data_IF_696316683793
#
_entry.id   IF_696316683793
#
_cell.length_a   1.000
_cell.length_b   1.000
_cell.length_c   1.000
_cell.angle_alpha   90.00
_cell.angle_beta   90.00
_cell.angle_gamma   90.00
#
_symmetry.space_group_name_H-M   'P 1'
#
loop_
_entity.id
_entity.type
_entity.pdbx_description
1 polymer ?
#
# COMPACT_ATOMS: atom_id res chain seq x y z
N UNK A 1 -8.70 4.34 -20.28
CA UNK A 1 -7.89 4.71 -19.39
C UNK A 1 -6.83 3.57 -18.05
N UNK A 2 -6.07 3.28 -17.71
CA UNK A 2 -5.38 2.23 -17.53
C UNK A 2 -5.82 2.30 -15.95
N UNK A 3 -6.91 1.78 -15.82
CA UNK A 3 -7.84 2.08 -14.09
C UNK A 3 -6.91 0.47 -13.33
N UNK A 4 -5.79 1.11 -12.70
CA UNK A 4 -4.72 0.35 -12.13
C UNK A 4 -5.60 0.28 -10.61
N UNK A 5 -5.32 -0.45 -10.07
CA UNK A 5 -5.25 -0.85 -8.63
C UNK A 5 -5.26 0.30 -7.42
N UNK A 6 -4.27 1.06 -7.73
CA UNK A 6 -4.27 1.97 -7.17
C UNK A 6 -4.92 3.17 -7.29
N UNK A 7 -5.08 3.45 -8.44
CA UNK A 7 -5.86 4.72 -9.07
C UNK A 7 -7.30 4.41 -8.63
N UNK A 8 -8.05 2.78 -8.59
CA UNK A 8 -9.36 2.46 -8.25
C UNK A 8 -9.40 3.08 -6.16
N UNK A 9 -8.29 2.43 -5.97
CA UNK A 9 -8.34 2.57 -4.20
C UNK A 9 -8.16 4.25 -4.06
N UNK A 10 -7.58 5.12 -4.71
CA UNK A 10 -7.83 6.79 -4.52
C UNK A 10 -9.26 7.41 -4.84
N UNK A 11 -9.49 6.43 -5.96
CA UNK A 11 -11.07 7.20 -6.11
C UNK A 11 -11.73 6.92 -5.24
N UNK A 12 -11.96 5.45 -4.52
CA UNK A 12 -13.09 5.19 -3.80
C UNK A 12 -12.98 6.14 -2.66
N UNK A 13 -11.30 6.37 -1.96
CA UNK A 13 -11.67 7.91 -1.15
C UNK A 13 -11.45 9.19 -1.24
N UNK A 14 -12.03 9.33 -2.49
CA UNK A 14 -12.27 10.66 -2.72
C UNK A 14 -10.85 11.14 -3.29
N UNK A 15 -9.68 10.56 -3.33
CA UNK A 15 -8.32 11.05 -3.82
C UNK A 15 -8.12 11.23 -5.22
N UNK A 16 -7.32 12.03 -5.94
CA UNK A 16 -6.67 12.05 -7.04
C UNK A 16 -5.69 11.46 -7.25
N UNK A 17 -4.99 11.24 -7.91
CA UNK A 17 -3.65 10.87 -8.16
C UNK A 17 -2.75 12.02 -8.49
N UNK A 18 -2.78 13.29 -8.78
CA UNK A 18 -2.43 14.28 -8.54
C UNK A 18 -2.30 14.72 -7.16
N UNK A 19 -2.93 15.04 -6.27
CA UNK A 19 -3.46 14.85 -4.73
C UNK A 19 -2.03 14.03 -4.15
N UNK A 20 -2.35 12.90 -4.38
CA UNK A 20 -1.21 11.46 -3.96
C UNK A 20 -0.03 12.12 -3.94
N UNK A 21 0.39 12.30 -5.50
CA UNK A 21 1.31 12.73 -5.94
C UNK A 21 2.12 13.82 -4.96
N UNK A 22 1.54 14.71 -5.02
CA UNK A 22 1.42 16.30 -3.79
C UNK A 22 2.00 15.41 -2.66
N UNK A 23 1.09 14.65 -2.06
CA UNK A 23 1.36 14.54 -0.30
C UNK A 23 2.52 13.93 -0.24
N UNK A 24 2.87 13.08 -1.15
CA UNK A 24 4.19 11.81 -1.78
C UNK A 24 5.55 13.13 -1.63
N UNK A 25 5.11 13.77 -2.20
CA UNK A 25 6.51 14.85 -2.69
C UNK A 25 7.38 14.20 -4.36
N UNK A 26 6.18 13.31 -4.93
CA UNK A 26 6.74 12.63 -6.15
C UNK A 26 5.94 13.63 -7.23
N UNK A 27 6.52 13.25 -8.67
CA UNK A 27 5.71 13.66 -10.17
C UNK A 27 5.42 12.67 -10.36
N UNK A 28 4.00 12.96 -10.83
CA UNK A 28 2.61 12.42 -11.67
C UNK A 28 2.85 11.28 -12.83
N UNK A 29 4.46 11.38 -13.11
CA UNK A 29 5.11 10.45 -14.17
C UNK A 29 5.33 9.35 -13.02
N UNK A 30 5.85 9.30 -12.12
CA UNK A 30 6.11 8.96 -11.13
C UNK A 30 5.22 7.25 -10.63
N UNK A 31 4.41 8.44 -10.50
CA UNK A 31 3.30 7.39 -9.89
C UNK A 31 2.41 6.79 -10.92
N UNK A 32 2.27 7.07 -12.30
CA UNK A 32 1.76 6.27 -13.19
C UNK A 32 3.13 5.29 -13.53
N UNK A 33 4.57 5.29 -13.43
CA UNK A 33 5.53 4.45 -13.52
C UNK A 33 4.95 3.33 -12.30
N UNK A 34 4.37 3.71 -11.12
CA UNK A 34 4.69 2.83 -10.32
C UNK A 34 2.65 2.05 -10.51
N UNK A 35 1.79 2.45 -11.03
CA UNK A 35 0.69 2.02 -11.77
C UNK A 35 1.38 1.08 -12.50
N UNK A 36 2.18 1.30 -13.40
CA UNK A 36 2.45 -0.33 -14.33
C UNK A 36 3.77 -0.92 -13.48
N UNK A 37 4.14 -0.40 -12.95
CA UNK A 37 5.22 -1.39 -12.21
C UNK A 37 5.43 -1.88 -11.00
N UNK A 38 4.20 -1.27 -10.34
CA UNK A 38 3.99 -1.21 -8.48
C UNK A 38 5.08 -0.02 -7.81
N UNK A 39 4.65 0.03 -6.49
CA UNK A 39 5.29 0.66 -5.65
C UNK A 39 5.93 0.08 -5.17
N UNK A 40 7.42 0.34 -4.61
CA UNK A 40 8.87 -0.07 -3.94
C UNK A 40 8.35 -0.66 -2.76
N UNK A 41 9.12 -1.76 -2.11
CA UNK A 41 8.04 -1.58 -0.66
C UNK A 41 8.96 -0.56 0.75
N UNK A 42 10.29 -0.16 -0.25
CA UNK A 42 10.71 1.02 0.87
C UNK A 42 9.77 2.46 0.69
N UNK A 43 9.44 2.83 -0.57
CA UNK A 43 8.84 3.91 -0.45
C UNK A 43 7.45 3.75 -0.30
N UNK A 44 6.87 2.31 0.39
CA UNK A 44 5.22 2.12 1.16
C UNK A 44 5.03 2.91 2.24
N UNK A 45 6.81 2.63 2.88
CA UNK A 45 6.04 3.66 4.61
C UNK A 45 6.23 4.81 4.35
N UNK A 46 7.37 5.36 3.72
CA UNK A 46 6.78 6.87 3.77
C UNK A 46 5.57 7.33 2.81
N UNK A 47 4.85 6.59 2.06
CA UNK A 47 3.56 7.40 1.50
C UNK A 47 2.71 6.51 2.36
N UNK A 48 3.16 5.85 3.40
CA UNK A 48 1.98 5.43 4.55
C UNK A 48 1.54 6.57 5.67
N UNK A 49 3.02 6.96 5.71
CA UNK A 49 3.04 8.21 6.86
C UNK A 49 2.75 9.66 6.24
N UNK A 50 2.99 9.77 4.68
CA UNK A 50 2.11 10.74 4.30
C UNK A 50 0.98 11.18 4.05
N UNK A 51 0.06 9.64 3.60
CA UNK A 51 -0.93 9.60 3.16
C UNK A 51 -1.68 9.17 4.51
N UNK A 52 -1.45 8.70 5.01
CA UNK A 52 -2.24 7.33 5.85
C UNK A 52 -3.01 6.45 5.30
N UNK A 53 -2.41 6.28 4.45
CA UNK A 53 -2.92 5.05 3.76
C UNK A 53 -2.45 4.03 3.46
N UNK A 54 -3.15 2.49 4.30
CA UNK A 54 -2.51 1.55 4.73
C UNK A 54 -1.54 0.69 3.37
N UNK A 55 -0.97 0.64 3.99
CA UNK A 55 0.31 -0.64 2.99
C UNK A 55 -0.45 -1.60 2.25
N UNK A 56 -1.88 -2.20 3.03
CA UNK A 56 -2.26 -3.10 2.19
C UNK A 56 -3.24 -2.61 0.96
N UNK A 57 -3.44 -1.22 0.93
CA UNK A 57 -4.34 -0.61 -0.14
C UNK A 57 -3.38 -0.38 -0.91
N UNK A 58 -2.27 -0.10 -0.85
CA UNK A 58 -1.10 0.84 -1.62
C UNK A 58 -0.60 -0.74 -2.23
N UNK A 59 -0.70 -1.93 -1.67
CA UNK A 59 0.46 -3.04 -1.88
C UNK A 59 -0.49 -4.27 -1.57
N UNK A 60 -1.79 -4.73 -1.95
CA UNK A 60 -2.56 -5.96 -1.69
C UNK A 60 -1.69 -7.39 -1.50
N UNK A 61 -0.76 -7.01 -2.41
CA UNK A 61 -0.13 -8.45 -2.73
C UNK A 61 1.05 -8.34 -2.17
N UNK A 62 1.53 -7.76 -1.36
CA UNK A 62 3.09 -7.96 -0.26
C UNK A 62 1.91 -7.73 0.64
N UNK A 63 0.95 -7.37 1.03
CA UNK A 63 0.24 -7.03 2.30
C UNK A 63 -1.26 -7.33 2.79
N UNK A 64 -1.98 -8.71 2.58
CA UNK A 64 -3.00 -8.88 2.20
C UNK A 64 -3.76 -8.25 2.86
N UNK A 65 -5.08 -7.49 2.99
CA UNK A 65 -5.68 -7.01 3.86
C UNK A 65 -6.28 -8.44 5.20
N UNK A 66 -5.65 -8.90 5.97
CA UNK A 66 -5.99 -9.84 6.85
C UNK A 66 -5.34 -11.07 6.89
N UNK A 67 -3.83 -10.56 6.73
CA UNK A 67 -2.58 -10.63 7.59
C UNK A 67 -2.33 -9.63 8.89
N UNK A 68 -4.04 -10.18 9.87
CA UNK A 68 -3.57 -9.72 10.86
C UNK A 68 -2.33 -10.57 11.41
N UNK A 69 -1.34 -10.46 12.17
CA UNK A 69 -0.23 -11.07 13.08
C UNK A 69 -1.43 -12.24 13.59
N UNK A 70 -1.76 -13.27 12.73
CA UNK A 70 -1.85 -14.50 13.35
C UNK A 70 -1.27 -14.82 14.43
N UNK A 71 -1.25 -14.20 15.87
CA UNK A 71 -0.23 -14.97 16.73
C UNK A 71 0.34 -16.43 16.04
N UNK A 72 1.44 -16.40 16.32
CA UNK A 72 1.75 -17.96 15.66
C UNK A 72 1.24 -18.45 16.97
N UNK A 73 0.25 -19.80 16.30
CA UNK A 73 -0.14 -21.09 17.01
C UNK A 73 0.85 -21.23 18.51
N UNK A 74 0.66 -21.11 19.89
CA UNK A 74 2.21 -21.61 20.59
C UNK A 74 2.32 -22.74 19.61
N UNK A 75 3.09 -22.98 19.50
CA UNK A 75 3.92 -23.98 19.06
C UNK A 75 4.68 -24.47 20.27
N UNK A 76 3.92 -25.71 20.94
CA UNK A 76 4.42 -26.34 22.00
C UNK A 76 5.29 -25.80 23.64
N UNK A 77 4.39 -25.47 24.24
CA UNK A 77 4.61 -25.61 25.79
C UNK A 77 5.37 -27.33 25.65
N UNK A 78 7.04 -27.29 26.01
CA UNK A 78 6.91 -28.58 26.58
C UNK A 78 6.62 -28.50 28.10
N UNK A 79 6.03 -29.11 28.90
CA UNK A 79 5.84 -29.86 29.71
C UNK A 79 5.81 -31.39 30.17
N UNK A 80 7.00 -31.86 30.70
CA UNK A 80 7.03 -33.05 30.95
C UNK A 80 8.60 -32.99 31.91
#
# INVERSE_FOLDING_TARGET
MRDTHLTRTLLSRGLRLVEFARLVGVDKGTVSRWSASRIPAERVIDIEAATSIPRSDLRPDLYPPGAAPTPPAPADCPVS
#
